data_IF_948261554624
#
_entry.id   IF_948261554624
#
_cell.length_a   1.000
_cell.length_b   1.000
_cell.length_c   1.000
_cell.angle_alpha   90.00
_cell.angle_beta   90.00
_cell.angle_gamma   90.00
#
_symmetry.space_group_name_H-M   'P 1'
#
loop_
_entity.id
_entity.type
_entity.pdbx_description
1 polymer ?
#
# COMPACT_ATOMS: atom_id res chain seq x y z
N UNK A 1 -82.93 24.17 -6.05
CA UNK A 1 -84.55 23.31 -5.91
C UNK A 1 -84.68 23.01 -4.39
N UNK A 2 -85.30 23.68 -3.45
CA UNK A 2 -85.41 23.48 -1.99
C UNK A 2 -87.19 23.37 -1.55
N UNK A 3 -87.94 24.39 -2.96
CA UNK A 3 -89.06 24.35 -3.05
C UNK A 3 -90.09 22.84 -3.63
N UNK A 4 -89.70 22.02 -3.62
CA UNK A 4 -90.19 20.35 -3.56
C UNK A 4 -90.03 19.15 -2.69
N UNK A 5 -88.77 20.06 -1.70
CA UNK A 5 -88.29 19.49 -0.55
C UNK A 5 -89.34 19.66 0.64
N UNK A 6 -89.54 18.22 1.37
CA UNK A 6 -90.56 18.37 1.90
C UNK A 6 -90.13 17.81 3.17
N UNK A 7 -90.25 18.19 4.75
CA UNK A 7 -89.93 18.07 6.04
C UNK A 7 -90.35 17.53 6.49
N UNK A 8 -90.05 16.03 6.95
CA UNK A 8 -90.35 15.55 8.01
C UNK A 8 -91.41 15.77 9.35
N UNK A 9 -90.54 16.54 9.85
CA UNK A 9 -91.26 17.80 11.16
C UNK A 9 -91.63 18.85 10.53
N UNK A 10 -92.12 19.73 10.98
CA UNK A 10 -92.55 21.02 10.80
C UNK A 10 -91.52 22.40 11.01
N UNK A 11 -90.89 22.97 10.16
CA UNK A 11 -89.70 23.64 9.99
C UNK A 11 -89.96 25.20 9.69
N UNK A 12 -89.31 25.90 10.35
CA UNK A 12 -89.14 27.29 9.97
C UNK A 12 -88.62 27.73 8.35
N UNK A 13 -87.30 27.04 8.58
CA UNK A 13 -86.81 27.69 6.74
C UNK A 13 -86.65 26.40 6.19
N UNK A 14 -87.17 25.79 5.26
CA UNK A 14 -87.34 24.74 4.68
C UNK A 14 -85.67 24.51 3.58
N UNK A 15 -85.63 25.83 2.98
CA UNK A 15 -83.90 25.84 2.39
C UNK A 15 -82.94 25.42 3.52
N UNK A 16 -82.67 25.37 4.71
CA UNK A 16 -82.22 24.95 5.41
C UNK A 16 -82.24 24.07 5.71
N UNK A 17 -83.06 23.49 6.56
CA UNK A 17 -83.54 22.01 6.46
C UNK A 17 -82.81 21.34 5.71
N UNK A 18 -83.47 21.45 4.20
CA UNK A 18 -82.56 20.60 2.90
C UNK A 18 -81.11 20.59 3.58
N UNK A 19 -80.21 21.36 3.44
CA UNK A 19 -79.33 21.88 3.38
C UNK A 19 -78.54 21.04 4.34
N UNK A 20 -78.94 20.61 5.66
CA UNK A 20 -78.96 20.23 6.84
C UNK A 20 -78.96 18.47 6.74
N UNK A 21 -80.00 18.11 6.13
CA UNK A 21 -80.45 16.69 5.54
C UNK A 21 -79.56 16.38 4.60
N UNK A 22 -79.13 16.65 3.57
CA UNK A 22 -78.14 16.57 2.53
C UNK A 22 -76.87 16.63 3.10
N UNK A 23 -76.23 17.42 4.14
CA UNK A 23 -74.97 17.51 4.92
C UNK A 23 -75.15 16.35 6.10
N UNK A 24 -76.29 15.75 6.46
CA UNK A 24 -75.96 14.21 7.38
C UNK A 24 -76.62 13.12 6.54
N UNK A 25 -77.15 13.34 5.66
CA UNK A 25 -76.96 12.44 4.91
C UNK A 25 -75.74 11.42 3.85
N UNK A 26 -75.27 12.91 4.07
CA UNK A 26 -73.31 13.05 3.03
C UNK A 26 -72.58 12.27 4.26
N UNK A 27 -72.66 12.50 5.39
CA UNK A 27 -71.85 12.42 6.48
C UNK A 27 -72.41 10.74 6.87
N UNK A 28 -73.52 10.22 7.05
CA UNK A 28 -73.85 8.89 7.07
C UNK A 28 -73.15 8.04 6.06
N UNK A 29 -73.20 8.81 4.99
CA UNK A 29 -72.96 7.88 3.59
C UNK A 29 -71.54 7.75 3.62
N UNK A 30 -70.28 8.73 4.20
CA UNK A 30 -68.86 8.73 4.56
C UNK A 30 -69.09 7.51 5.44
N UNK A 31 -69.48 7.91 6.77
CA UNK A 31 -69.21 6.61 7.76
C UNK A 31 -69.36 5.20 7.43
N UNK A 32 -70.80 5.11 6.17
CA UNK A 32 -71.01 3.86 5.77
C UNK A 32 -69.79 3.17 4.85
N UNK A 33 -69.21 4.01 4.51
CA UNK A 33 -68.01 3.88 3.20
C UNK A 33 -67.21 3.75 3.61
N UNK A 34 -66.21 4.53 4.96
CA UNK A 34 -65.55 4.28 5.95
C UNK A 34 -65.41 3.43 7.06
N UNK A 35 -66.65 2.79 6.82
CA UNK A 35 -66.34 1.74 8.12
C UNK A 35 -65.91 0.44 7.66
N UNK A 36 -64.62 -0.02 8.80
CA UNK A 36 -64.18 -1.09 8.35
C UNK A 36 -64.73 -2.51 8.22
N UNK A 37 -64.48 -3.52 8.10
CA UNK A 37 -64.93 -4.75 8.71
C UNK A 37 -64.41 -4.98 9.59
N UNK A 38 -65.34 -6.02 10.61
CA UNK A 38 -64.87 -6.19 12.04
C UNK A 38 -64.09 -7.59 11.90
N UNK A 39 -64.45 -8.23 11.35
CA UNK A 39 -62.98 -9.71 10.66
C UNK A 39 -62.88 -9.32 9.60
N UNK A 40 -61.22 -9.36 9.48
CA UNK A 40 -60.34 -9.51 8.65
C UNK A 40 -60.37 -10.69 7.34
N UNK A 41 -61.08 -10.59 6.63
CA UNK A 41 -60.71 -11.76 5.67
C UNK A 41 -60.14 -12.04 4.48
N UNK A 42 -58.73 -11.07 4.64
CA UNK A 42 -57.86 -10.98 3.46
C UNK A 42 -56.64 -12.28 4.29
N UNK A 43 -56.43 -12.87 2.83
CA UNK A 43 -55.65 -13.73 2.89
C UNK A 43 -54.11 -13.51 3.21
N UNK A 44 -53.56 -14.04 3.53
CA UNK A 44 -51.82 -14.18 3.86
C UNK A 44 -51.21 -13.52 2.76
N UNK A 45 -50.15 -12.50 3.00
CA UNK A 45 -49.40 -12.02 2.10
C UNK A 45 -48.08 -13.00 1.51
N UNK A 46 -48.61 -13.36 0.19
CA UNK A 46 -47.29 -14.46 0.19
C UNK A 46 -46.18 -13.99 0.51
N UNK A 47 -44.88 -14.81 1.37
CA UNK A 47 -43.48 -14.14 1.52
C UNK A 47 -42.97 -14.20 0.16
N UNK A 48 -41.85 -12.91 0.13
CA UNK A 48 -41.48 -12.60 -1.35
C UNK A 48 -40.39 -13.46 -1.85
N UNK A 49 -39.72 -14.67 -0.82
CA UNK A 49 -38.77 -15.47 -0.90
C UNK A 49 -39.60 -16.46 -2.05
N UNK A 50 -40.56 -16.58 -1.63
CA UNK A 50 -41.72 -17.48 -2.92
C UNK A 50 -41.88 -16.80 -4.02
N UNK A 51 -42.12 -15.72 -4.33
CA UNK A 51 -41.63 -15.19 -5.62
C UNK A 51 -40.66 -14.86 -6.25
N UNK A 52 -39.59 -14.51 -5.35
CA UNK A 52 -38.17 -14.60 -6.04
C UNK A 52 -37.41 -15.16 -5.71
N UNK A 53 -36.76 -16.05 -6.21
CA UNK A 53 -35.68 -16.65 -5.98
C UNK A 53 -34.48 -15.87 -6.18
N UNK A 54 -34.43 -15.02 -5.22
CA UNK A 54 -32.79 -14.00 -5.77
C UNK A 54 -31.38 -13.91 -5.75
N UNK A 55 -30.86 -15.22 -5.12
CA UNK A 55 -30.05 -16.49 -5.05
C UNK A 55 -29.53 -17.01 -6.43
N UNK A 56 -30.66 -16.88 -7.18
CA UNK A 56 -31.03 -17.63 -8.65
C UNK A 56 -30.52 -16.39 -9.71
N UNK A 57 -31.19 -15.68 -9.27
CA UNK A 57 -31.15 -14.00 -9.85
C UNK A 57 -29.30 -13.65 -9.71
N UNK A 58 -29.04 -13.50 -8.47
CA UNK A 58 -28.15 -13.15 -8.57
C UNK A 58 -26.96 -13.74 -8.92
N UNK A 59 -26.91 -15.38 -9.36
CA UNK A 59 -26.18 -16.21 -9.89
C UNK A 59 -25.85 -15.94 -11.23
N UNK A 60 -27.25 -15.50 -11.97
CA UNK A 60 -27.83 -15.14 -13.39
C UNK A 60 -26.96 -13.87 -13.73
N UNK A 61 -26.79 -12.79 -12.75
CA UNK A 61 -26.12 -11.88 -13.07
C UNK A 61 -24.31 -11.71 -12.82
N UNK A 62 -24.00 -12.69 -12.23
CA UNK A 62 -22.42 -13.06 -12.18
C UNK A 62 -21.90 -13.53 -13.17
N UNK A 63 -22.94 -14.69 -13.41
CA UNK A 63 -22.59 -15.24 -14.86
C UNK A 63 -22.41 -14.60 -16.05
N UNK A 64 -23.38 -13.33 -16.40
CA UNK A 64 -23.32 -12.55 -17.33
C UNK A 64 -22.27 -11.41 -17.53
N UNK A 65 -22.06 -10.86 -16.07
CA UNK A 65 -20.49 -10.31 -15.88
C UNK A 65 -19.59 -10.73 -16.32
N UNK A 66 -18.91 -11.94 -15.82
CA UNK A 66 -18.69 -12.84 -16.38
C UNK A 66 -18.23 -13.33 -17.70
N UNK A 67 -18.95 -13.54 -18.55
CA UNK A 67 -19.23 -13.32 -19.87
C UNK A 67 -18.64 -12.01 -20.39
N UNK A 68 -19.44 -11.02 -20.02
CA UNK A 68 -19.44 -9.43 -20.65
C UNK A 68 -17.45 -9.26 -20.21
N UNK A 69 -17.22 -9.57 -19.43
CA UNK A 69 -15.67 -9.08 -19.34
C UNK A 69 -14.57 -10.20 -19.90
N UNK A 70 -14.99 -11.28 -19.88
CA UNK A 70 -14.15 -12.34 -20.98
C UNK A 70 -14.19 -11.52 -22.25
N UNK A 71 -16.01 -11.57 -22.96
CA UNK A 71 -15.93 -10.79 -24.36
C UNK A 71 -15.79 -9.62 -23.85
N UNK A 72 -15.26 -8.71 -23.60
CA UNK A 72 -14.25 -7.45 -23.57
C UNK A 72 -12.60 -8.17 -23.49
N UNK A 73 -12.52 -8.76 -22.97
CA UNK A 73 -11.15 -9.15 -22.93
C UNK A 73 -10.53 -9.89 -24.02
N UNK A 74 -11.29 -10.46 -24.77
CA UNK A 74 -11.35 -11.09 -26.24
C UNK A 74 -11.55 -10.60 -27.38
N UNK A 75 -12.52 -9.82 -27.22
CA UNK A 75 -12.01 -8.42 -28.54
C UNK A 75 -11.10 -7.33 -28.21
N UNK A 76 -10.60 -7.27 -27.34
CA UNK A 76 -9.14 -6.33 -26.87
C UNK A 76 -8.09 -7.39 -27.31
N UNK A 77 -8.15 -8.61 -27.33
CA UNK A 77 -7.08 -9.17 -27.46
C UNK A 77 -7.21 -9.25 -29.29
N UNK A 78 -8.00 -9.34 -29.87
CA UNK A 78 -8.90 -9.80 -31.18
C UNK A 78 -8.52 -8.31 -32.23
N UNK A 79 -8.60 -7.36 -31.41
CA UNK A 79 -8.31 -5.66 -32.17
C UNK A 79 -6.43 -5.62 -31.47
N UNK A 80 -5.90 -6.23 -30.52
CA UNK A 80 -4.60 -6.43 -31.06
C UNK A 80 -3.93 -7.31 -31.94
N UNK A 81 -4.39 -8.36 -32.11
CA UNK A 81 -4.29 -9.04 -33.19
C UNK A 81 -3.74 -8.61 -34.40
N UNK A 82 -5.64 -8.16 -34.67
CA UNK A 82 -5.80 -7.38 -36.11
C UNK A 82 -4.85 -6.61 -36.29
N UNK A 83 -4.39 -5.64 -35.25
CA UNK A 83 -3.34 -3.96 -34.94
C UNK A 83 -2.15 -4.68 -35.66
N UNK A 84 -1.98 -5.44 -34.87
CA UNK A 84 -0.55 -6.31 -35.41
C UNK A 84 -0.64 -6.85 -36.32
N UNK A 85 1.21 -7.08 -37.53
CA UNK A 85 1.12 -7.56 -38.38
C UNK A 85 1.77 -8.84 -38.68
N UNK A 86 1.11 -9.62 -37.66
CA UNK A 86 1.42 -10.72 -37.23
C UNK A 86 2.94 -11.36 -36.94
N UNK A 87 3.38 -10.92 -35.83
CA UNK A 87 4.51 -11.14 -34.90
C UNK A 87 4.12 -12.15 -34.05
N UNK A 88 4.65 -13.30 -34.89
CA UNK A 88 4.54 -15.00 -34.11
C UNK A 88 5.53 -14.71 -33.16
N UNK A 89 5.85 -14.83 -31.85
CA UNK A 89 6.87 -15.53 -31.32
C UNK A 89 6.11 -16.91 -31.04
N UNK A 90 7.51 -17.63 -31.59
CA UNK A 90 7.42 -18.99 -32.21
C UNK A 90 9.04 -19.18 -31.19
N UNK A 91 9.51 -18.30 -30.72
CA UNK A 91 10.87 -18.70 -29.60
C UNK A 91 10.69 -18.76 -28.50
N UNK A 92 9.58 -19.84 -27.81
CA UNK A 92 9.25 -19.97 -26.92
C UNK A 92 10.56 -20.95 -26.35
N UNK A 93 11.82 -20.48 -25.08
CA UNK A 93 12.87 -20.61 -24.97
C UNK A 93 12.33 -21.66 -23.66
N UNK A 94 12.40 -22.93 -24.03
CA UNK A 94 12.31 -24.09 -23.32
C UNK A 94 12.86 -23.74 -21.79
N UNK A 95 11.82 -23.49 -20.37
CA UNK A 95 12.55 -23.54 -19.23
C UNK A 95 13.61 -24.75 -19.05
N UNK A 96 15.01 -24.10 -18.91
CA UNK A 96 15.96 -25.24 -18.72
C UNK A 96 15.33 -26.15 -17.66
N UNK A 97 14.91 -27.49 -17.73
CA UNK A 97 14.02 -28.43 -17.10
C UNK A 97 15.49 -29.56 -16.52
N UNK A 98 15.99 -29.08 -15.72
CA UNK A 98 17.09 -30.02 -14.80
C UNK A 98 15.90 -30.78 -14.02
N UNK A 99 16.25 -31.98 -13.69
CA UNK A 99 15.56 -32.66 -12.68
C UNK A 99 15.61 -32.45 -10.93
N UNK A 100 17.10 -31.76 -11.21
CA UNK A 100 17.50 -31.47 -9.67
C UNK A 100 17.20 -29.55 -9.37
N UNK A 101 16.47 -29.03 -10.24
CA UNK A 101 16.07 -27.69 -10.06
C UNK A 101 15.28 -27.30 -8.85
N UNK A 102 14.44 -28.23 -8.52
CA UNK A 102 13.58 -27.88 -7.26
C UNK A 102 14.59 -28.12 -6.10
N UNK A 103 15.52 -28.99 -6.62
CA UNK A 103 16.62 -29.34 -4.84
C UNK A 103 17.74 -28.15 -5.01
N UNK A 104 17.94 -27.81 -6.06
CA UNK A 104 19.07 -27.18 -6.06
C UNK A 104 18.61 -25.67 -5.78
N UNK A 105 17.45 -25.30 -6.07
CA UNK A 105 16.75 -24.10 -5.60
C UNK A 105 16.26 -23.99 -3.48
N UNK A 106 15.90 -25.03 -3.17
CA UNK A 106 15.86 -25.30 -1.93
C UNK A 106 17.29 -25.42 -1.22
N UNK A 107 18.20 -25.74 -2.02
CA UNK A 107 19.54 -25.68 -0.89
C UNK A 107 19.92 -24.31 -0.97
N UNK A 108 19.78 -23.80 -2.58
CA UNK A 108 19.96 -22.21 -2.59
C UNK A 108 19.39 -20.94 -1.44
N UNK A 109 18.46 -21.44 -1.08
CA UNK A 109 17.52 -21.05 0.02
C UNK A 109 17.95 -21.09 1.56
N UNK A 110 18.39 -22.58 1.60
CA UNK A 110 19.11 -22.73 2.82
C UNK A 110 20.32 -22.08 3.19
N UNK A 111 21.18 -21.76 1.84
CA UNK A 111 22.74 -21.47 2.00
C UNK A 111 22.18 -19.86 1.83
N UNK A 112 21.18 -19.40 1.80
CA UNK A 112 21.04 -17.83 1.89
C UNK A 112 20.84 -17.63 3.30
N UNK A 113 20.09 -18.37 3.82
CA UNK A 113 19.22 -18.32 4.88
C UNK A 113 20.20 -18.46 6.21
N UNK A 114 21.60 -19.39 6.02
CA UNK A 114 22.86 -19.50 6.66
C UNK A 114 23.75 -18.37 6.74
N UNK A 115 24.25 -18.22 5.35
CA UNK A 115 24.21 -16.79 5.24
C UNK A 115 23.82 -15.28 5.79
N UNK A 116 22.89 -15.59 5.95
CA UNK A 116 21.75 -14.52 6.39
C UNK A 116 22.02 -14.23 8.15
N UNK A 117 22.06 -15.48 8.94
CA UNK A 117 22.51 -15.85 10.49
C UNK A 117 24.39 -15.43 10.43
N UNK A 118 25.14 -15.99 9.71
CA UNK A 118 26.48 -15.65 9.75
C UNK A 118 26.84 -13.55 9.54
N UNK A 119 25.89 -13.30 8.90
CA UNK A 119 26.32 -11.62 8.96
C UNK A 119 25.70 -11.60 9.93
N UNK A 120 24.36 -11.67 10.27
CA UNK A 120 23.71 -11.19 11.60
C UNK A 120 24.84 -11.16 12.90
N UNK A 121 25.67 -12.69 12.77
CA UNK A 121 26.25 -12.65 13.89
C UNK A 121 27.63 -11.72 14.11
N UNK A 122 28.54 -11.82 12.57
CA UNK A 122 29.22 -10.98 12.12
C UNK A 122 29.05 -9.38 12.79
N UNK A 123 28.11 -9.24 12.61
CA UNK A 123 27.42 -7.89 12.71
C UNK A 123 27.30 -7.20 14.00
N UNK A 124 26.76 -8.30 14.85
CA UNK A 124 26.00 -8.51 16.41
C UNK A 124 27.25 -8.16 17.14
N UNK A 125 28.77 -9.02 16.63
CA UNK A 125 30.11 -8.74 17.30
C UNK A 125 30.62 -8.07 17.58
N UNK A 126 30.89 -7.05 18.91
CA UNK A 126 31.43 -5.75 18.73
C UNK A 126 32.83 -6.35 18.59
N UNK A 127 33.21 -5.10 18.53
CA UNK A 127 34.72 -5.52 18.48
C UNK A 127 35.15 -5.26 20.19
N UNK A 128 36.53 -6.53 19.57
CA UNK A 128 37.10 -7.01 21.48
C UNK A 128 38.10 -5.67 22.07
N UNK A 129 38.25 -5.00 20.53
CA UNK A 129 39.43 -3.65 20.58
C UNK A 129 39.54 -3.16 21.29
N UNK A 130 39.69 -3.29 22.77
CA UNK A 130 39.61 -1.81 23.86
C UNK A 130 40.98 -0.79 23.24
N UNK A 131 40.57 0.11 22.76
CA UNK A 131 40.99 1.21 22.20
C UNK A 131 41.82 2.30 23.21
N UNK A 132 41.30 2.20 24.14
CA UNK A 132 41.58 2.87 25.10
C UNK A 132 43.21 2.14 26.05
N UNK A 133 43.13 1.34 26.49
CA UNK A 133 43.93 0.55 26.35
C UNK A 133 45.50 -0.02 26.03
N UNK A 134 44.99 0.17 24.25
CA UNK A 134 45.92 0.14 23.68
C UNK A 134 46.60 1.68 23.54
N UNK A 135 45.58 2.63 23.57
CA UNK A 135 46.17 4.09 23.36
C UNK A 135 47.30 4.14 24.56
N UNK A 136 47.08 3.55 26.00
CA UNK A 136 47.65 3.76 26.89
C UNK A 136 49.33 3.06 27.26
N UNK A 137 48.77 1.71 26.47
CA UNK A 137 50.05 1.00 26.44
C UNK A 137 50.82 1.30 25.20
N UNK A 138 50.33 2.10 24.53
CA UNK A 138 51.48 2.85 23.17
C UNK A 138 52.02 3.95 23.90
N UNK A 139 51.78 5.11 24.83
CA UNK A 139 51.87 6.18 25.36
C UNK A 139 52.98 5.44 26.52
N UNK A 140 53.12 4.39 27.35
CA UNK A 140 53.79 4.04 28.12
C UNK A 140 55.31 3.76 27.12
N UNK A 141 54.62 2.81 26.12
CA UNK A 141 55.99 2.51 25.18
C UNK A 141 56.51 3.47 24.66
N UNK A 142 55.56 4.51 24.21
CA UNK A 142 56.42 5.86 23.80
C UNK A 142 57.45 6.62 24.56
N UNK A 143 56.77 6.71 26.00
CA UNK A 143 57.54 7.05 26.93
C UNK A 143 59.13 6.25 27.72
N UNK A 144 58.75 5.22 27.63
CA UNK A 144 59.84 4.07 27.58
C UNK A 144 61.40 4.54 26.65
N UNK A 145 60.16 4.57 25.21
CA UNK A 145 61.50 4.28 24.05
C UNK A 145 61.88 5.98 23.92
N UNK A 146 61.33 7.05 24.29
CA UNK A 146 62.24 8.24 24.93
C UNK A 146 63.02 8.61 25.73
N UNK A 147 62.83 7.63 27.20
CA UNK A 147 63.64 7.71 28.01
C UNK A 147 64.93 6.64 27.91
N UNK A 148 64.91 5.73 27.25
CA UNK A 148 66.07 4.52 26.41
C UNK A 148 66.49 5.26 25.34
N UNK A 149 65.73 6.09 24.49
CA UNK A 149 66.44 6.70 23.10
C UNK A 149 67.96 7.65 23.25
N UNK A 150 68.65 7.03 23.04
CA UNK A 150 70.40 7.99 22.84
C UNK A 150 70.02 9.17 22.30
N UNK A 151 69.24 9.52 21.24
CA UNK A 151 69.03 11.02 20.41
C UNK A 151 67.74 10.80 20.69
N UNK A 152 66.89 12.49 20.52
CA UNK A 152 65.95 12.77 20.81
C UNK A 152 65.08 12.30 19.92
N UNK A 153 63.88 11.28 19.83
CA UNK A 153 62.93 11.24 18.44
C UNK A 153 61.86 12.53 18.71
N UNK A 154 62.12 12.94 17.03
CA UNK A 154 61.15 14.06 16.98
C UNK A 154 62.10 15.44 16.21
N UNK A 155 62.88 14.76 15.62
CA UNK A 155 63.89 16.24 14.97
C UNK A 155 63.13 17.08 14.26
N UNK A 156 62.38 18.26 14.28
CA UNK A 156 61.42 18.67 13.56
C UNK A 156 62.28 18.69 12.17
N UNK A 157 61.93 18.49 11.00
CA UNK A 157 61.98 18.48 9.54
C UNK A 157 62.47 20.05 8.89
N UNK A 158 62.15 20.87 9.79
CA UNK A 158 63.51 22.20 9.64
C UNK A 158 64.51 21.76 9.69
N UNK A 159 65.13 21.08 10.50
CA UNK A 159 67.06 21.10 10.87
C UNK A 159 67.43 20.54 9.84
N UNK A 160 66.89 19.48 8.82
CA UNK A 160 67.67 18.19 7.95
C UNK A 160 67.90 19.33 7.14
N UNK A 161 66.94 20.18 6.65
CA UNK A 161 67.22 20.95 5.18
C UNK A 161 68.11 22.12 5.19
N UNK A 162 68.49 22.38 6.48
CA UNK A 162 69.59 23.68 6.69
C UNK A 162 71.13 23.04 7.15
N UNK A 163 71.12 21.98 7.13
CA UNK A 163 72.36 20.70 7.12
C UNK A 163 72.52 20.37 5.95
N UNK A 164 71.01 20.22 4.85
CA UNK A 164 71.77 19.93 3.68
C UNK A 164 71.81 21.03 2.70
N UNK A 165 71.54 22.62 2.84
CA UNK A 165 71.85 23.72 2.14
C UNK A 165 73.33 24.01 2.85
N UNK A 166 73.56 23.83 4.20
CA UNK A 166 75.15 24.42 4.43
C UNK A 166 76.30 23.38 3.90
N UNK A 167 75.82 22.39 3.56
CA UNK A 167 76.70 20.99 2.49
C UNK A 167 76.99 21.46 1.25
N UNK A 168 76.25 21.91 0.28
CA UNK A 168 75.90 22.05 -1.00
C UNK A 168 76.16 23.64 -1.31
N UNK A 169 75.88 24.52 0.07
CA UNK A 169 77.09 25.96 -0.30
C UNK A 169 78.02 26.18 0.53
N UNK A 170 79.22 25.44 0.92
CA UNK A 170 80.26 25.38 1.72
C UNK A 170 81.43 25.42 0.81
N UNK A 171 81.70 24.62 -0.45
CA UNK A 171 82.37 24.75 -1.42
C UNK A 171 82.61 25.39 -2.58
N UNK A 172 82.54 26.72 -2.73
CA UNK A 172 83.00 27.56 -3.80
C UNK A 172 83.88 28.70 -3.85
N UNK A 173 84.53 28.78 -1.89
CA UNK A 173 84.95 29.74 -1.80
C UNK A 173 86.57 29.38 -1.45
N UNK A 174 87.56 28.27 -1.95
CA UNK A 174 88.62 27.92 -1.89
C UNK A 174 88.94 27.97 -3.29
N UNK A 175 88.76 28.07 -4.38
CA UNK A 175 89.52 28.14 -5.25
C UNK A 175 89.63 29.22 -6.28
N UNK A 176 89.28 30.58 -5.33
CA UNK A 176 89.75 32.06 -6.35
C UNK A 176 91.04 32.74 -5.20
N UNK A 177 91.73 31.91 -5.08
CA UNK A 177 93.18 32.91 -4.19
C UNK A 177 94.75 32.63 -4.40
N UNK A 178 94.99 31.76 -5.72
CA UNK A 178 96.48 31.60 -6.39
C UNK A 178 96.50 32.11 -7.33
N UNK A 179 96.14 33.38 -7.65
CA UNK A 179 96.67 34.32 -8.97
C UNK A 179 97.25 35.32 -8.61
N UNK A 180 98.66 35.68 -8.23
CA UNK A 180 99.43 36.39 -8.48
C UNK A 180 101.03 36.29 -8.58
#
# INVERSE_FOLDING_TARGET
MHRSYQPLEPVTSKYLQKRMDDNKYQQHRRKVNDAKPVVDTKGHKTPGHLQLNLKKLQMEEDRLSTISTDNKKLALKLADILRSKGQVDNWNDPPARSMNAQKRRMELLNVCHENQAILERINKRESDYRRELWEEDWQNTERILQDIARYPHGVPLQQVTSIIFKLYTGNLKTLLTQRF
#
